data_IF_539259234112
#
_entry.id   IF_539259234112
#
_cell.length_a   1.000
_cell.length_b   1.000
_cell.length_c   1.000
_cell.angle_alpha   90.00
_cell.angle_beta   90.00
_cell.angle_gamma   90.00
#
_symmetry.space_group_name_H-M   'P 1'
#
loop_
_entity.id
_entity.type
_entity.pdbx_description
1 polymer ?
#
# COMPACT_ATOMS: atom_id res chain seq x y z
N UNK A 1 -13.23 -1.76 13.11
CA UNK A 1 -13.76 -2.63 12.16
C UNK A 1 -13.60 -3.87 12.65
N UNK A 2 -15.10 -4.84 12.51
CA UNK A 2 -14.86 -6.06 12.92
C UNK A 2 -14.93 -6.94 11.51
N UNK A 3 -14.29 -7.62 11.24
CA UNK A 3 -14.19 -8.91 10.00
C UNK A 3 -15.08 -9.73 10.95
N UNK A 4 -16.33 -9.40 10.90
CA UNK A 4 -17.34 -10.15 11.20
C UNK A 4 -17.65 -11.73 10.17
N UNK A 5 -17.20 -12.79 10.68
CA UNK A 5 -18.29 -14.11 9.87
C UNK A 5 -19.38 -13.83 10.17
N UNK A 6 -20.21 -13.30 9.03
CA UNK A 6 -21.44 -13.11 8.86
C UNK A 6 -21.41 -14.83 7.86
N UNK A 7 -21.94 -16.26 8.31
CA UNK A 7 -21.91 -17.40 7.55
C UNK A 7 -22.39 -17.06 6.37
N UNK A 8 -23.10 -16.47 5.93
CA UNK A 8 -24.21 -15.74 4.62
C UNK A 8 -23.00 -14.84 3.57
N UNK A 9 -22.54 -14.24 4.36
CA UNK A 9 -21.65 -12.92 3.44
C UNK A 9 -19.74 -13.01 3.06
N UNK A 10 -20.02 -14.30 2.58
CA UNK A 10 -18.36 -14.30 1.67
C UNK A 10 -18.09 -13.01 1.50
N UNK A 11 -17.85 -12.44 1.68
CA UNK A 11 -17.71 -11.09 0.47
C UNK A 11 -16.43 -11.51 -0.70
N UNK A 12 -15.14 -11.75 0.00
CA UNK A 12 -13.74 -11.69 -0.71
C UNK A 12 -13.56 -12.75 -0.66
N UNK A 13 -13.05 -13.40 -1.60
CA UNK A 13 -12.20 -14.78 -2.03
C UNK A 13 -10.67 -14.75 -2.65
N UNK A 14 -9.63 -15.57 -2.19
CA UNK A 14 -8.65 -15.52 -2.66
C UNK A 14 -8.69 -17.03 -3.38
N UNK A 15 -8.12 -16.77 -4.68
CA UNK A 15 -7.97 -18.55 -5.30
C UNK A 15 -9.37 -19.23 -5.15
N UNK A 16 -10.15 -18.71 -5.03
CA UNK A 16 -11.55 -19.43 -4.92
C UNK A 16 -11.75 -19.49 -3.31
N UNK A 17 -11.15 -19.65 -2.58
CA UNK A 17 -11.42 -19.76 -0.95
C UNK A 17 -11.53 -18.34 -0.26
N UNK A 18 -12.68 -18.75 1.09
CA UNK A 18 -12.48 -17.55 1.88
C UNK A 18 -11.17 -17.05 2.02
N UNK A 19 -11.77 -15.52 2.28
CA UNK A 19 -9.92 -14.81 2.47
C UNK A 19 -9.36 -14.52 3.69
N UNK A 20 -10.35 -14.94 4.95
CA UNK A 20 -10.02 -15.37 6.11
C UNK A 20 -10.57 -16.90 6.57
N UNK A 21 -9.79 -17.33 7.79
CA UNK A 21 -10.79 -18.44 8.26
C UNK A 21 -11.46 -18.30 9.53
N UNK A 22 -12.07 -19.19 9.96
CA UNK A 22 -12.79 -19.25 10.83
C UNK A 22 -13.08 -18.42 11.88
N UNK A 23 -12.04 -17.60 12.33
CA UNK A 23 -11.17 -16.82 13.56
C UNK A 23 -11.95 -15.28 12.86
N UNK A 24 -12.46 -14.40 13.57
CA UNK A 24 -13.04 -13.07 12.89
C UNK A 24 -11.62 -11.58 13.90
N UNK A 25 -10.83 -11.58 12.84
CA UNK A 25 -9.97 -10.61 13.72
C UNK A 25 -10.90 -9.05 13.83
N UNK A 26 -10.82 -8.53 14.99
CA UNK A 26 -11.23 -7.41 15.45
C UNK A 26 -10.33 -6.40 15.02
N UNK A 27 -10.28 -5.81 14.51
CA UNK A 27 -9.71 -4.11 13.97
C UNK A 27 -10.40 -2.82 14.36
N UNK A 28 -9.52 -3.23 15.53
CA UNK A 28 -10.42 -1.61 16.60
C UNK A 28 -8.96 -1.13 16.86
N UNK A 29 -8.77 0.15 16.51
CA UNK A 29 -7.93 1.32 17.02
C UNK A 29 -6.38 1.44 17.08
N UNK A 30 -6.20 0.38 16.01
CA UNK A 30 -4.39 -0.70 16.55
C UNK A 30 -3.77 0.48 15.26
N UNK A 31 -2.65 0.73 15.51
CA UNK A 31 -1.45 1.31 14.75
C UNK A 31 -0.78 0.35 13.59
N UNK A 32 -1.35 -0.83 14.16
CA UNK A 32 -0.80 -2.19 12.98
C UNK A 32 -2.08 -2.67 11.91
N UNK A 33 -2.84 -2.33 11.71
CA UNK A 33 -4.07 -2.52 10.81
C UNK A 33 -3.61 -3.64 9.72
N UNK A 34 -2.53 -3.45 9.12
CA UNK A 34 -2.09 -3.99 7.78
C UNK A 34 -1.89 -5.49 8.53
N UNK A 35 -1.12 -5.15 9.90
CA UNK A 35 -0.31 -6.74 10.28
C UNK A 35 -1.33 -7.40 10.49
N UNK A 36 -2.56 -7.23 11.25
CA UNK A 36 -4.02 -7.92 11.42
C UNK A 36 -4.57 -8.23 10.68
N UNK A 37 -4.43 -7.55 9.50
CA UNK A 37 -5.48 -7.81 7.90
C UNK A 37 -4.42 -8.77 7.76
N UNK A 38 -3.17 -9.19 7.35
CA UNK A 38 -2.24 -10.01 7.08
C UNK A 38 -2.69 -11.26 7.76
N UNK A 39 -2.45 -10.93 9.02
CA UNK A 39 -2.52 -12.20 9.95
C UNK A 39 -4.04 -12.90 10.23
N UNK A 40 -5.04 -12.08 9.66
CA UNK A 40 -6.05 -12.73 9.77
C UNK A 40 -6.41 -13.52 8.38
N UNK A 41 -5.42 -13.27 7.36
CA UNK A 41 -6.05 -14.27 6.25
C UNK A 41 -5.22 -14.99 5.81
N UNK A 42 -3.66 -15.20 7.10
CA UNK A 42 -3.21 -16.50 7.27
C UNK A 42 -3.16 -17.77 7.96
N UNK A 43 -4.58 -17.06 8.87
CA UNK A 43 -5.48 -18.34 9.44
C UNK A 43 -5.97 -19.06 7.97
N UNK A 44 -6.21 -18.55 6.75
CA UNK A 44 -6.83 -19.66 6.22
C UNK A 44 -6.07 -19.67 4.88
N UNK A 45 -4.50 -19.83 5.36
CA UNK A 45 -3.29 -20.02 3.62
C UNK A 45 -3.68 -21.36 3.18
N UNK A 46 -4.21 -22.40 4.23
CA UNK A 46 -3.96 -23.72 3.48
C UNK A 46 -5.01 -24.34 2.98
N UNK A 47 -6.00 -23.49 2.94
CA UNK A 47 -6.91 -23.34 2.17
C UNK A 47 -7.11 -23.13 0.79
N UNK A 48 -6.36 -21.45 0.73
CA UNK A 48 -6.29 -20.90 -0.51
C UNK A 48 -4.72 -20.42 -0.88
N UNK A 49 -3.89 -21.33 -0.35
CA UNK A 49 -2.44 -21.39 -0.73
C UNK A 49 -1.73 -19.73 -0.71
N UNK A 50 -2.62 -18.73 -0.25
CA UNK A 50 -1.61 -17.65 -0.55
C UNK A 50 -0.85 -17.30 0.89
N UNK A 51 0.01 -16.22 1.05
CA UNK A 51 0.33 -15.70 2.44
C UNK A 51 0.41 -14.25 2.07
N UNK A 52 -0.11 -13.63 3.48
CA UNK A 52 0.15 -12.08 3.95
C UNK A 52 1.25 -11.75 4.08
N UNK A 53 2.09 -10.28 3.69
CA UNK A 53 2.97 -10.12 4.52
C UNK A 53 2.57 -8.54 4.28
N UNK A 54 2.85 -8.33 5.95
CA UNK A 54 2.31 -6.45 6.14
C UNK A 54 3.98 -6.42 6.22
N UNK A 55 3.88 -4.74 5.72
CA UNK A 55 5.31 -4.07 5.61
C UNK A 55 3.86 -2.48 5.75
N UNK A 56 5.39 -1.57 5.66
CA UNK A 56 5.16 -0.22 5.32
C UNK A 56 6.93 0.72 5.26
N UNK A 57 6.28 1.50 3.69
CA UNK A 57 7.68 2.48 3.06
C UNK A 57 7.18 4.08 3.02
N UNK A 58 7.93 4.68 3.35
CA UNK A 58 7.77 6.24 3.07
C UNK A 58 9.25 6.25 2.54
N UNK A 59 9.02 6.92 1.40
CA UNK A 59 9.82 7.61 0.73
C UNK A 59 10.02 8.72 0.72
N UNK A 60 10.71 9.68 1.26
CA UNK A 60 10.96 11.25 0.79
C UNK A 60 11.47 11.53 -0.77
N UNK A 61 11.09 13.23 -0.47
CA UNK A 61 11.86 13.41 -1.70
C UNK A 61 13.18 13.76 -1.90
N UNK A 62 13.41 13.55 -2.99
CA UNK A 62 15.14 14.00 -3.58
C UNK A 62 15.74 14.93 -2.81
N UNK A 63 16.79 14.94 -2.14
CA UNK A 63 17.12 16.19 -1.73
C UNK A 63 18.46 16.81 -2.01
N UNK A 64 19.24 15.84 -2.93
CA UNK A 64 20.42 16.14 -3.86
C UNK A 64 21.48 16.33 -3.14
N UNK A 65 22.60 17.32 -3.40
CA UNK A 65 23.95 17.12 -2.50
C UNK A 65 23.78 18.56 -1.17
N UNK A 66 22.63 19.09 -1.38
CA UNK A 66 22.44 20.80 -0.62
C UNK A 66 21.52 20.03 0.87
N UNK A 67 22.00 19.15 1.53
CA UNK A 67 21.54 19.26 2.51
C UNK A 67 21.16 20.37 3.77
N UNK A 68 20.37 20.85 4.17
CA UNK A 68 20.57 21.82 5.04
C UNK A 68 19.05 21.24 6.06
N UNK A 69 19.58 20.98 7.64
CA UNK A 69 18.04 20.92 8.65
C UNK A 69 18.56 22.18 9.50
N UNK A 70 17.30 22.68 9.52
CA UNK A 70 17.26 24.20 10.51
C UNK A 70 16.35 24.20 12.30
N UNK A 71 15.63 22.69 11.49
CA UNK A 71 15.08 22.28 12.83
C UNK A 71 14.47 21.20 12.88
N UNK A 72 14.60 20.65 14.54
CA UNK A 72 13.77 18.76 14.79
C UNK A 72 12.61 18.90 13.96
N UNK A 73 12.70 17.36 13.67
CA UNK A 73 11.07 16.68 13.77
C UNK A 73 10.92 15.30 14.51
N UNK A 74 10.07 14.92 14.30
CA UNK A 74 9.80 13.55 15.23
C UNK A 74 9.32 12.31 14.26
N UNK A 75 9.87 11.31 14.50
CA UNK A 75 9.36 9.97 13.52
C UNK A 75 8.91 8.89 14.76
N UNK A 76 8.05 8.36 15.33
CA UNK A 76 7.09 7.04 15.86
C UNK A 76 6.79 8.05 17.18
N UNK A 77 6.86 9.29 17.27
CA UNK A 77 6.86 10.54 19.01
C UNK A 77 8.96 10.43 19.04
N UNK A 78 9.52 10.15 18.84
CA UNK A 78 11.03 10.31 19.12
C UNK A 78 11.49 11.52 18.21
N UNK A 79 12.12 12.58 18.87
CA UNK A 79 12.64 13.89 18.12
C UNK A 79 14.18 13.33 17.40
N UNK A 80 14.04 13.49 16.79
CA UNK A 80 15.37 13.81 15.37
C UNK A 80 15.78 15.42 15.63
N UNK A 81 17.03 15.22 16.09
CA UNK A 81 17.50 16.68 16.40
C UNK A 81 18.17 17.19 15.50
N UNK A 82 18.83 18.61 15.01
CA UNK A 82 19.50 19.01 14.09
C UNK A 82 20.85 18.08 13.67
N UNK A 83 20.76 17.76 11.86
CA UNK A 83 21.81 17.14 11.91
C UNK A 83 22.83 18.00 10.27
N UNK A 84 23.48 17.49 10.10
CA UNK A 84 24.14 17.75 9.20
C UNK A 84 24.41 17.54 8.03
N UNK A 85 24.19 16.49 8.41
CA UNK A 85 24.15 15.31 7.11
C UNK A 85 22.85 13.73 7.01
N UNK A 86 22.36 13.99 5.79
CA UNK A 86 21.25 12.93 5.95
C UNK A 86 21.69 11.26 6.48
N UNK A 87 22.82 11.28 6.25
CA UNK A 87 23.50 9.56 7.11
C UNK A 87 23.49 9.72 8.69
N UNK A 88 23.58 10.92 9.17
CA UNK A 88 23.19 11.21 10.91
C UNK A 88 22.26 11.48 10.93
N UNK A 89 21.18 11.47 10.34
CA UNK A 89 19.66 11.58 10.38
C UNK A 89 19.17 10.42 10.27
N UNK A 90 19.97 9.16 9.27
CA UNK A 90 19.35 8.07 9.20
C UNK A 90 19.99 6.98 10.20
N UNK A 91 21.04 8.01 10.96
CA UNK A 91 22.03 6.76 11.99
C UNK A 91 21.18 6.90 13.39
N UNK A 92 20.38 8.22 13.92
CA UNK A 92 19.62 8.77 14.49
C UNK A 92 18.34 7.59 14.36
N UNK A 93 17.54 7.95 13.43
CA UNK A 93 16.56 6.87 13.68
C UNK A 93 16.59 5.74 13.65
N UNK A 94 17.99 4.64 13.57
CA UNK A 94 18.13 3.76 13.34
C UNK A 94 18.65 3.21 14.82
N UNK A 95 19.50 4.30 15.63
CA UNK A 95 19.84 4.21 17.29
C UNK A 95 18.15 4.29 18.09
N UNK A 96 17.05 5.32 17.86
CA UNK A 96 16.54 6.13 18.43
C UNK A 96 14.78 5.34 18.70
N UNK A 97 14.40 5.05 17.18
CA UNK A 97 13.32 5.07 16.73
C UNK A 97 13.20 3.02 16.96
N UNK A 98 12.35 2.72 17.49
CA UNK A 98 12.17 1.56 17.71
C UNK A 98 11.24 1.00 16.45
N UNK A 99 11.16 0.00 15.90
CA UNK A 99 10.33 -0.65 15.13
C UNK A 99 10.24 0.34 13.31
N UNK A 100 11.31 1.09 13.44
CA UNK A 100 11.40 1.99 11.87
C UNK A 100 12.81 1.61 11.71
N UNK A 101 13.07 1.20 10.46
CA UNK A 101 14.73 0.99 10.03
C UNK A 101 14.58 2.21 8.34
N UNK A 102 15.52 3.22 8.96
CA UNK A 102 15.73 4.52 8.10
C UNK A 102 17.01 3.94 7.18
N UNK A 103 16.94 4.56 5.91
CA UNK A 103 17.94 4.33 5.02
C UNK A 103 18.24 5.52 3.83
N UNK A 104 19.34 5.50 2.76
CA UNK A 104 19.33 6.64 2.15
C UNK A 104 18.93 5.67 0.81
N UNK A 105 18.01 6.20 0.03
CA UNK A 105 18.22 6.13 -1.30
C UNK A 105 18.24 7.34 -2.56
N UNK A 106 18.43 6.96 -3.56
CA UNK A 106 18.94 7.92 -4.65
C UNK A 106 18.86 9.51 -4.65
N UNK A 107 19.73 10.23 -4.87
CA UNK A 107 19.73 11.48 -4.32
C UNK A 107 19.66 11.93 -3.20
N UNK A 108 20.19 11.22 -1.90
CA UNK A 108 19.87 11.71 -0.51
C UNK A 108 18.56 11.65 -0.43
N UNK A 109 17.34 10.96 -0.67
CA UNK A 109 16.39 10.57 -0.58
C UNK A 109 16.07 9.85 0.92
N UNK A 110 15.50 10.14 2.07
CA UNK A 110 15.36 9.36 3.12
C UNK A 110 13.78 8.39 3.03
N UNK A 111 14.54 7.39 3.57
CA UNK A 111 13.56 5.78 3.38
C UNK A 111 13.43 5.73 4.80
N UNK A 112 11.84 5.20 4.95
CA UNK A 112 11.87 4.98 6.25
C UNK A 112 11.28 3.62 5.96
N UNK A 113 11.24 2.55 6.86
CA UNK A 113 10.37 1.23 6.47
C UNK A 113 9.95 0.38 7.77
N UNK A 114 8.94 -0.04 7.49
CA UNK A 114 8.59 -1.46 9.14
C UNK A 114 8.39 -2.40 8.21
N UNK A 115 8.36 -3.38 9.07
CA UNK A 115 8.75 -4.95 8.08
C UNK A 115 7.19 -5.51 9.00
N UNK A 116 6.71 -4.96 9.75
CA UNK A 116 5.49 -5.97 10.48
C UNK A 116 4.42 -4.52 9.88
N UNK A 117 4.18 -3.65 9.41
CA UNK A 117 3.22 -3.09 8.58
C UNK A 117 2.83 -2.12 10.07
N UNK A 118 3.49 -1.64 10.63
CA UNK A 118 3.23 -0.61 11.68
C UNK A 118 2.92 0.82 11.13
N UNK A 119 1.98 1.87 11.84
CA UNK A 119 2.60 3.02 11.14
C UNK A 119 3.47 3.64 11.76
N UNK A 120 3.71 5.03 10.42
CA UNK A 120 5.25 5.42 10.73
C UNK A 120 4.66 6.86 10.71
N UNK A 121 4.95 7.39 11.78
CA UNK A 121 4.26 8.87 12.17
C UNK A 121 5.33 9.54 12.00
N UNK A 122 5.02 11.04 11.16
CA UNK A 122 6.37 11.73 10.96
C UNK A 122 5.39 13.09 11.42
N UNK A 123 6.48 14.11 12.02
CA UNK A 123 5.42 14.61 12.89
C UNK A 123 6.83 16.12 13.01
N UNK A 124 6.06 17.19 13.52
CA UNK A 124 7.05 18.19 14.09
C UNK A 124 7.23 19.66 13.11
N UNK A 125 8.20 20.57 13.06
CA UNK A 125 8.25 21.72 12.29
C UNK A 125 8.67 21.69 11.00
N UNK A 126 9.53 20.35 10.96
CA UNK A 126 10.60 20.45 9.48
C UNK A 126 11.03 18.91 8.77
N UNK A 127 9.50 18.48 8.76
CA UNK A 127 9.85 16.87 8.28
C UNK A 127 10.82 17.19 7.00
N UNK A 128 9.51 18.36 6.02
CA UNK A 128 10.40 18.84 4.46
C UNK A 128 11.69 19.28 4.69
N UNK A 129 12.68 19.23 5.17
CA UNK A 129 13.73 19.61 5.43
C UNK A 129 14.86 17.95 5.13
N UNK A 130 14.13 17.43 5.58
CA UNK A 130 14.33 15.32 5.35
C UNK A 130 13.56 14.89 3.96
N UNK A 131 12.79 15.48 3.42
CA UNK A 131 12.19 15.77 2.15
C UNK A 131 10.81 14.57 2.59
N UNK A 132 10.27 15.00 3.49
CA UNK A 132 8.86 14.18 4.26
C UNK A 132 7.70 15.05 4.63
N UNK A 133 6.65 14.64 4.79
CA UNK A 133 5.92 15.58 4.93
C UNK A 133 5.01 15.02 6.22
N UNK A 134 4.73 15.85 6.89
CA UNK A 134 4.46 15.25 8.69
C UNK A 134 2.76 14.81 8.46
N UNK A 135 2.55 13.40 8.66
CA UNK A 135 1.84 12.83 8.28
C UNK A 135 1.56 10.80 8.98
N UNK A 136 0.67 10.38 9.47
CA UNK A 136 0.25 9.03 9.56
C UNK A 136 0.55 8.17 8.50
N UNK A 137 1.91 7.80 8.22
CA UNK A 137 1.88 6.73 7.17
C UNK A 137 1.24 5.40 7.80
N UNK A 138 0.22 4.93 6.80
CA UNK A 138 -0.73 3.83 7.46
C UNK A 138 0.30 2.67 6.53
N UNK A 139 0.39 1.71 6.85
CA UNK A 139 0.97 0.29 6.46
C UNK A 139 0.26 -0.75 5.45
N UNK A 140 0.80 -1.35 4.69
CA UNK A 140 0.25 -2.20 3.48
C UNK A 140 0.61 -3.60 4.07
N UNK A 141 -0.08 -4.67 3.25
CA UNK A 141 -0.18 -5.51 2.63
C UNK A 141 0.48 -6.23 1.33
N UNK A 142 1.38 -7.07 1.02
CA UNK A 142 1.34 -8.16 0.14
C UNK A 142 0.71 -9.39 0.37
N UNK A 143 0.21 -9.90 -1.21
CA UNK A 143 -0.02 -11.22 -1.20
C UNK A 143 0.34 -11.90 -2.10
N UNK A 144 0.81 -13.30 -2.10
CA UNK A 144 1.84 -14.00 -2.96
C UNK A 144 1.38 -15.37 -2.93
N UNK A 145 1.05 -16.42 -3.69
CA UNK A 145 0.76 -17.88 -3.53
C UNK A 145 2.01 -18.77 -3.18
N UNK A 146 2.18 -19.72 -2.51
CA UNK A 146 3.18 -20.43 -1.41
C UNK A 146 3.94 -20.81 -2.92
N UNK A 147 3.11 -21.45 -3.85
CA UNK A 147 3.61 -21.99 -5.24
C UNK A 147 3.92 -20.99 -6.68
N UNK A 148 4.38 -20.24 -5.94
CA UNK A 148 4.84 -18.74 -6.93
C UNK A 148 3.95 -18.48 -8.15
N UNK A 149 2.64 -19.14 -7.58
CA UNK A 149 1.54 -18.71 -9.00
C UNK A 149 1.04 -16.97 -8.35
N UNK A 150 0.22 -16.67 -9.63
CA UNK A 150 -0.25 -15.66 -9.24
C UNK A 150 -1.47 -15.38 -8.54
N UNK A 151 -1.53 -14.82 -7.38
CA UNK A 151 -2.55 -14.33 -6.89
C UNK A 151 -4.07 -14.17 -7.61
N UNK A 152 -5.17 -14.90 -7.36
CA UNK A 152 -6.75 -14.43 -7.40
C UNK A 152 -7.22 -13.75 -6.71
N UNK A 153 -7.54 -12.55 -6.75
CA UNK A 153 -8.55 -11.94 -5.63
C UNK A 153 -9.94 -11.87 -6.51
N UNK A 154 -11.25 -12.53 -5.70
CA UNK A 154 -12.52 -12.28 -6.36
C UNK A 154 -13.55 -11.43 -5.14
N UNK A 155 -14.39 -11.10 -5.77
CA UNK A 155 -15.79 -10.04 -4.91
C UNK A 155 -16.38 -11.65 -4.81
N UNK A 156 -17.51 -11.90 -4.05
CA UNK A 156 -19.04 -12.43 -3.77
C UNK A 156 -18.08 -14.06 -3.73
N UNK A 157 -19.05 -14.82 -3.05
CA UNK A 157 -19.36 -16.21 -3.07
C UNK A 157 -19.63 -17.36 -4.48
N UNK A 158 -19.89 -17.07 -5.11
CA UNK A 158 -19.98 -17.80 -6.39
C UNK A 158 -18.78 -18.15 -7.19
N UNK A 159 -18.58 -19.50 -7.84
CA UNK A 159 -17.61 -20.14 -8.19
C UNK A 159 -16.93 -19.00 -9.33
N UNK A 160 -17.58 -18.51 -9.47
CA UNK A 160 -16.94 -17.80 -11.17
C UNK A 160 -16.58 -15.83 -9.97
N UNK A 161 -16.98 -15.61 -8.93
CA UNK A 161 -16.70 -14.12 -8.46
C UNK A 161 -17.27 -13.14 -8.48
N UNK A 162 -19.13 -13.85 -9.10
CA UNK A 162 -19.91 -13.05 -9.17
C UNK A 162 -20.42 -12.68 -7.85
N UNK A 163 -21.10 -11.72 -7.33
CA UNK A 163 -21.71 -11.35 -6.39
C UNK A 163 -23.41 -12.00 -6.06
N UNK A 164 -23.39 -12.60 -5.13
CA UNK A 164 -25.14 -13.16 -5.24
C UNK A 164 -25.58 -11.53 -4.81
N UNK A 165 -26.32 -11.15 -5.70
CA UNK A 165 -27.39 -10.00 -5.36
C UNK A 165 -27.21 -8.86 -3.83
N UNK A 166 -26.55 -7.54 -4.00
CA UNK A 166 -26.57 -6.52 -2.84
C UNK A 166 -25.93 -6.67 -1.70
N UNK A 167 -24.98 -8.02 -1.39
CA UNK A 167 -24.32 -7.50 -0.42
C UNK A 167 -22.53 -7.85 -0.54
N UNK A 168 -21.65 -7.69 -1.72
CA UNK A 168 -21.07 -7.33 -2.24
C UNK A 168 -20.49 -5.90 -2.50
N UNK A 169 -20.14 -5.24 -2.63
CA UNK A 169 -19.33 -3.95 -3.60
C UNK A 169 -18.23 -3.73 -3.77
N UNK A 170 -17.55 -3.05 -4.73
CA UNK A 170 -16.06 -2.93 -5.01
C UNK A 170 -15.70 -1.97 -3.37
N UNK A 171 -16.19 -1.60 -2.75
CA UNK A 171 -16.08 -0.70 -1.36
C UNK A 171 -15.78 -1.95 -0.36
N UNK A 172 -16.12 -3.01 -0.35
CA UNK A 172 -15.26 -4.76 0.55
C UNK A 172 -13.98 -4.12 0.36
N UNK A 173 -13.62 -4.39 -0.71
CA UNK A 173 -12.11 -5.15 -1.44
C UNK A 173 -11.90 -3.46 -0.72
N UNK A 174 -11.83 -2.55 -1.15
CA UNK A 174 -11.21 -1.57 -0.46
C UNK A 174 -11.05 -0.92 0.95
N UNK A 175 -11.85 -1.77 0.89
CA UNK A 175 -12.01 -2.17 2.88
C UNK A 175 -10.52 -2.82 3.49
N UNK A 176 -10.34 -3.19 2.84
CA UNK A 176 -9.33 -4.59 2.62
C UNK A 176 -7.84 -4.22 2.38
N UNK A 177 -8.26 -2.80 1.55
CA UNK A 177 -6.76 -2.40 0.68
C UNK A 177 -6.33 -3.32 -0.65
N UNK A 178 -7.42 -4.39 -0.77
CA UNK A 178 -7.25 -5.08 -2.24
C UNK A 178 -7.90 -4.74 -3.22
N UNK A 179 -7.37 -4.74 -4.50
CA UNK A 179 -8.21 -5.41 -6.00
C UNK A 179 -8.65 -6.37 -6.28
N UNK A 180 -9.40 -6.57 -7.72
CA UNK A 180 -10.01 -8.23 -7.88
C UNK A 180 -8.59 -8.48 -8.83
N UNK A 181 -8.41 -9.28 -9.09
CA UNK A 181 -6.79 -9.89 -9.87
C UNK A 181 -7.38 -11.31 -10.75
N UNK A 182 -7.17 -11.97 -11.56
CA UNK A 182 -7.92 -12.71 -11.93
C UNK A 182 -6.70 -14.10 -11.83
N UNK A 183 -5.95 -13.64 -11.07
CA UNK A 183 -4.66 -14.82 -11.43
C UNK A 183 -3.94 -15.10 -12.63
N UNK A 184 -3.88 -14.12 -13.41
CA UNK A 184 -2.89 -14.17 -14.73
C UNK A 184 -2.36 -13.03 -15.10
N UNK A 185 -1.78 -11.94 -13.98
CA UNK A 185 -1.11 -10.69 -13.92
C UNK A 185 -1.68 -9.60 -13.75
N UNK A 186 -3.03 -9.77 -14.25
CA UNK A 186 -3.83 -8.73 -14.50
C UNK A 186 -4.46 -8.54 -13.15
N UNK A 187 -4.45 -7.03 -12.74
CA UNK A 187 -5.44 -6.13 -11.68
C UNK A 187 -6.32 -5.52 -12.24
N UNK A 188 -7.87 -6.14 -12.74
CA UNK A 188 -8.84 -5.41 -12.36
C UNK A 188 -9.33 -4.15 -11.59
N UNK A 189 -9.32 -3.33 -12.11
CA UNK A 189 -10.00 -1.85 -11.65
C UNK A 189 -10.95 -2.01 -11.37
N UNK A 190 -11.34 -0.68 -10.26
CA UNK A 190 -13.12 0.06 -10.18
C UNK A 190 -13.39 0.41 -11.59
N UNK A 191 -14.60 0.87 -11.26
CA UNK A 191 -15.40 1.12 -12.26
C UNK A 191 -14.24 3.31 -12.38
N UNK A 192 -14.36 3.18 -13.40
CA UNK A 192 -13.39 4.73 -14.34
C UNK A 192 -14.22 5.77 -13.81
N UNK A 193 -13.83 6.71 -13.10
CA UNK A 193 -14.43 8.10 -13.05
C UNK A 193 -14.64 8.69 -14.17
N UNK A 194 -15.36 9.77 -13.76
CA UNK A 194 -16.13 10.91 -15.12
C UNK A 194 -14.41 11.74 -15.10
N UNK A 195 -13.00 12.28 -14.56
CA UNK A 195 -12.03 12.73 -14.17
C UNK A 195 -11.33 12.36 -15.04
N UNK A 196 -10.59 13.47 -15.58
CA UNK A 196 -9.63 13.13 -17.02
C UNK A 196 -8.41 13.20 -15.72
N UNK A 197 -7.29 12.26 -16.34
CA UNK A 197 -5.75 12.49 -15.62
C UNK A 197 -4.91 13.84 -16.01
N UNK A 198 -5.03 14.44 -14.96
CA UNK A 198 -4.33 15.70 -14.98
C UNK A 198 -2.43 15.58 -14.53
N UNK A 199 -1.59 16.37 -15.09
CA UNK A 199 0.02 16.09 -14.56
C UNK A 199 -0.16 16.64 -12.58
N UNK A 200 -0.63 16.87 -12.34
CA UNK A 200 -1.00 16.52 -10.59
C UNK A 200 -1.23 15.60 -10.29
N UNK A 201 -1.61 14.69 -10.99
CA UNK A 201 -2.38 13.12 -10.17
C UNK A 201 -1.19 11.94 -10.21
N UNK A 202 0.06 12.20 -11.01
CA UNK A 202 1.31 12.04 -10.88
C UNK A 202 1.32 10.40 -10.82
N UNK A 203 0.14 9.63 -11.37
CA UNK A 203 0.14 8.28 -11.42
C UNK A 203 1.99 8.05 -11.77
N UNK A 204 2.44 6.69 -11.43
CA UNK A 204 3.57 6.07 -11.81
C UNK A 204 3.32 4.74 -11.81
N UNK A 205 3.61 3.93 -13.20
CA UNK A 205 3.36 2.49 -13.70
C UNK A 205 5.26 1.96 -13.86
N UNK A 206 5.86 1.55 -12.45
CA UNK A 206 7.07 0.92 -12.97
C UNK A 206 7.75 2.04 -12.92
N UNK A 207 7.59 3.07 -12.13
CA UNK A 207 8.05 4.03 -12.10
C UNK A 207 8.59 5.09 -13.44
N UNK A 208 7.43 4.83 -14.44
CA UNK A 208 7.21 5.31 -15.55
C UNK A 208 6.28 6.42 -15.26
N UNK A 209 5.80 7.59 -15.24
CA UNK A 209 4.92 8.60 -15.06
C UNK A 209 3.84 8.93 -16.17
N UNK A 210 2.56 8.19 -16.09
CA UNK A 210 1.61 8.36 -16.95
C UNK A 210 1.01 9.45 -17.37
N UNK A 211 1.05 9.63 -18.55
CA UNK A 211 0.52 11.07 -19.31
C UNK A 211 -1.03 11.49 -18.90
N UNK A 212 -1.24 12.60 -19.07
CA UNK A 212 -2.03 13.59 -18.79
C UNK A 212 -3.16 12.95 -19.84
N UNK A 213 -4.58 13.09 -19.63
CA UNK A 213 -5.52 12.64 -20.74
C UNK A 213 -6.23 14.28 -21.57
N UNK A 214 -6.84 13.69 -22.12
CA UNK A 214 -7.59 14.96 -22.65
C UNK A 214 -9.40 14.93 -22.13
N UNK A 215 -9.55 13.30 -22.43
CA UNK A 215 -10.83 12.72 -22.27
C UNK A 215 -10.97 12.15 -21.02
N UNK A 216 -11.97 11.94 -20.25
CA UNK A 216 -12.20 11.27 -18.79
C UNK A 216 -12.48 9.91 -19.01
N UNK A 217 -13.24 9.12 -20.40
CA UNK A 217 -13.53 8.02 -20.69
C UNK A 217 -12.43 6.78 -20.11
N UNK A 218 -12.69 5.43 -20.53
CA UNK A 218 -11.42 4.09 -19.70
C UNK A 218 -10.43 4.45 -20.96
N UNK A 219 -11.10 4.63 -22.14
CA UNK A 219 -9.82 4.35 -23.44
C UNK A 219 -9.08 5.34 -23.55
N UNK A 220 -8.95 6.55 -23.36
CA UNK A 220 -8.55 7.61 -22.81
C UNK A 220 -7.34 7.05 -22.01
N UNK A 221 -7.72 6.81 -20.77
CA UNK A 221 -7.04 6.48 -19.57
C UNK A 221 -5.74 5.43 -20.09
N UNK A 222 -6.46 4.35 -20.58
CA UNK A 222 -5.94 2.89 -21.38
C UNK A 222 -4.91 3.45 -22.11
N UNK A 223 -5.12 4.69 -23.43
CA UNK A 223 -4.21 4.96 -23.96
C UNK A 223 -2.98 5.77 -23.73
N UNK A 224 -3.10 6.73 -22.54
CA UNK A 224 -1.72 7.26 -21.63
C UNK A 224 -1.20 5.95 -20.97
N UNK A 225 -1.61 4.56 -20.68
CA UNK A 225 -1.02 3.93 -19.94
C UNK A 225 0.05 3.46 -20.95
N UNK A 226 -0.81 2.58 -22.33
CA UNK A 226 -0.02 2.50 -23.39
C UNK A 226 1.12 2.78 -23.79
N UNK A 227 0.80 4.15 -23.80
CA UNK A 227 2.42 5.39 -24.19
C UNK A 227 3.00 4.90 -23.76
N UNK A 228 3.33 5.15 -22.69
CA UNK A 228 4.45 4.64 -21.86
C UNK A 228 4.83 2.91 -21.64
N UNK A 229 4.20 1.82 -22.25
CA UNK A 229 4.35 0.43 -22.07
C UNK A 229 5.20 0.95 -23.74
N UNK A 230 4.95 1.14 -24.60
CA UNK A 230 5.44 0.91 -25.80
C UNK A 230 6.99 1.87 -25.53
N UNK A 231 7.21 2.60 -24.82
CA UNK A 231 8.57 2.85 -24.17
C UNK A 231 9.22 1.91 -23.16
N UNK A 232 8.93 1.51 -22.32
CA UNK A 232 9.67 0.46 -20.90
C UNK A 232 9.00 -0.56 -21.14
N UNK A 233 8.64 -1.53 -22.33
CA UNK A 233 8.11 -2.58 -22.12
C UNK A 233 7.65 -3.34 -20.96
N UNK A 234 6.63 -2.24 -20.25
CA UNK A 234 5.26 -2.65 -19.75
C UNK A 234 3.74 -2.90 -20.21
#
# INVERSE_FOLDING_TARGET
>A
KQLEEDSNLVVIQINGKNHVGTQSATLVGTSNAAELLANAINTNTLNHGAVATAFNKVVGAEMGSSFTMTNSFSVGGVTIGVKGTMQEVVDEINESVAGVVATLGNNNSLILSNNDGGQIIVAGNAPGSVGLTADTYEGFYSLSNVDGSDVKIELGNLANGYVQAATATPTSLGSYGLNETNGEGHTKGIAVTTDILSRTDQIKINDVLVGATILDTAQAKAAAINEISARRGV
#
